data_IF_383173899019
#
_entry.id   IF_383173899019
#
_cell.length_a   1.000
_cell.length_b   1.000
_cell.length_c   1.000
_cell.angle_alpha   90.00
_cell.angle_beta   90.00
_cell.angle_gamma   90.00
#
_symmetry.space_group_name_H-M   'P 1'
#
loop_
_entity.id
_entity.type
_entity.pdbx_description
1 polymer ?
#
# COMPACT_ATOMS: atom_id res chain seq x y z
N UNK A 1 -18.11 16.53 5.92
CA UNK A 1 -17.72 16.21 4.41
C UNK A 1 -18.34 14.99 4.75
N UNK A 2 -19.44 14.98 3.19
CA UNK A 2 -20.24 13.70 2.80
C UNK A 2 -19.87 12.49 2.24
N UNK A 3 -18.31 12.96 1.86
CA UNK A 3 -17.58 12.00 0.65
C UNK A 3 -17.13 10.62 1.50
N UNK A 4 -17.79 9.24 0.81
CA UNK A 4 -17.57 7.99 0.98
C UNK A 4 -16.77 7.21 0.17
N UNK A 5 -15.24 6.70 1.00
CA UNK A 5 -14.94 5.69 0.13
C UNK A 5 -15.66 4.51 0.01
N UNK A 6 -15.62 4.06 -1.05
CA UNK A 6 -15.80 2.31 -1.59
C UNK A 6 -14.60 1.79 -1.26
N UNK A 7 -13.60 2.04 -1.58
CA UNK A 7 -12.05 1.59 -1.06
C UNK A 7 -11.39 2.69 -0.79
N UNK A 8 -10.67 2.60 0.46
CA UNK A 8 -9.78 3.56 0.83
C UNK A 8 -8.45 2.96 1.30
N UNK A 9 -7.44 3.18 0.67
CA UNK A 9 -6.24 2.83 0.98
C UNK A 9 -5.35 3.83 1.72
N UNK A 10 -4.06 3.17 2.57
CA UNK A 10 -3.81 3.95 3.65
C UNK A 10 -2.63 3.49 3.34
N UNK A 11 -1.26 3.97 2.47
CA UNK A 11 0.00 2.90 2.83
C UNK A 11 0.69 3.69 3.96
N UNK A 12 0.98 4.63 4.77
CA UNK A 12 1.82 5.22 5.90
C UNK A 12 1.29 6.39 6.06
N UNK A 13 1.98 6.59 7.68
CA UNK A 13 1.54 7.76 7.92
C UNK A 13 2.60 8.41 8.40
N UNK A 14 3.82 9.33 7.87
CA UNK A 14 5.02 9.81 8.19
C UNK A 14 4.64 11.10 8.62
N UNK A 15 5.44 11.78 9.41
CA UNK A 15 5.49 13.45 9.49
C UNK A 15 5.36 14.14 8.03
N UNK A 16 4.90 14.62 7.73
CA UNK A 16 4.85 15.55 6.50
C UNK A 16 3.64 17.20 6.35
N UNK A 17 4.16 17.73 5.76
CA UNK A 17 2.84 19.05 5.46
C UNK A 17 2.57 19.33 7.12
N UNK A 18 3.48 19.63 8.50
CA UNK A 18 3.07 19.48 9.97
C UNK A 18 2.49 21.24 9.91
N UNK A 19 3.17 22.02 8.97
CA UNK A 19 2.85 23.62 8.88
C UNK A 19 0.97 23.77 8.79
N UNK A 20 0.72 22.99 8.28
CA UNK A 20 -1.27 22.86 8.28
C UNK A 20 -1.96 21.96 9.24
N UNK A 21 -1.33 21.73 9.91
CA UNK A 21 -1.54 21.04 11.07
C UNK A 21 -1.33 21.17 12.23
N UNK A 22 -1.51 22.59 12.67
CA UNK A 22 -0.52 23.20 13.74
C UNK A 22 0.42 22.62 14.40
N UNK A 23 1.59 22.12 13.92
CA UNK A 23 2.60 21.33 14.00
C UNK A 23 2.69 19.90 14.65
N UNK A 24 1.11 19.85 14.81
CA UNK A 24 0.59 18.46 15.43
C UNK A 24 0.52 17.45 14.75
N UNK A 25 1.74 16.54 14.92
CA UNK A 25 1.63 15.19 14.19
C UNK A 25 0.17 14.36 14.39
N UNK A 26 -0.20 14.60 15.82
CA UNK A 26 -1.53 13.84 15.77
C UNK A 26 -3.09 14.68 14.88
N UNK A 27 -2.63 15.61 14.69
CA UNK A 27 -3.90 16.27 13.81
C UNK A 27 -3.35 15.68 12.41
N UNK A 28 -2.57 15.69 12.12
CA UNK A 28 -1.96 14.76 10.71
C UNK A 28 -2.36 13.58 10.81
N UNK A 29 -2.18 12.76 11.78
CA UNK A 29 -2.61 11.26 11.25
C UNK A 29 -4.16 11.48 11.51
N UNK A 30 -4.94 11.95 12.37
CA UNK A 30 -6.55 11.86 12.50
C UNK A 30 -6.69 12.47 10.71
N UNK A 31 -6.30 13.85 9.93
CA UNK A 31 -6.81 13.42 8.79
C UNK A 31 -6.63 12.82 7.92
N UNK A 32 -5.59 11.92 8.20
CA UNK A 32 -5.33 10.83 7.36
C UNK A 32 -6.15 9.87 7.50
N UNK A 33 -6.80 9.33 8.62
CA UNK A 33 -7.85 8.54 9.14
C UNK A 33 -8.89 8.90 8.83
N UNK A 34 -9.01 10.45 8.49
CA UNK A 34 -10.58 10.56 7.33
C UNK A 34 -11.19 10.05 6.79
N UNK A 35 -10.63 9.07 5.52
CA UNK A 35 -10.43 8.67 4.52
C UNK A 35 -11.49 6.99 5.25
N UNK A 36 -11.96 7.12 6.56
CA UNK A 36 -12.68 5.32 7.13
C UNK A 36 -13.41 6.77 7.99
N UNK A 37 -13.92 7.87 7.63
CA UNK A 37 -15.10 8.67 8.62
C UNK A 37 -16.30 8.14 7.95
N UNK A 38 -16.52 7.80 6.80
CA UNK A 38 -17.76 7.58 6.07
C UNK A 38 -18.19 6.27 5.58
N UNK A 39 -17.32 5.09 6.35
CA UNK A 39 -17.02 3.79 5.13
C UNK A 39 -17.94 2.77 6.57
N UNK A 40 -18.65 2.27 5.53
CA UNK A 40 -19.84 1.35 6.03
C UNK A 40 -18.99 -0.44 6.02
N UNK A 41 -19.70 -1.46 6.28
CA UNK A 41 -19.48 -3.05 6.53
C UNK A 41 -19.53 -3.28 5.15
N UNK A 42 -19.97 -2.34 4.05
CA UNK A 42 -19.52 -2.64 2.25
C UNK A 42 -18.46 -2.42 1.88
N UNK A 43 -18.04 -1.66 2.36
CA UNK A 43 -16.53 -0.76 1.80
C UNK A 43 -15.40 -1.29 2.33
N UNK A 44 -14.08 -1.61 1.95
CA UNK A 44 -13.03 -1.90 1.87
C UNK A 44 -12.18 -0.99 2.09
N UNK A 45 -11.17 -1.00 3.47
CA UNK A 45 -10.10 -0.42 4.05
C UNK A 45 -8.54 -1.05 3.91
N UNK A 46 -7.90 -1.17 2.67
CA UNK A 46 -6.98 -1.25 3.02
C UNK A 46 -5.27 -0.50 3.45
N UNK A 47 -5.02 -1.21 4.13
CA UNK A 47 -3.93 -0.09 4.85
C UNK A 47 -2.72 -1.02 5.19
N UNK A 48 -1.16 -0.74 5.59
CA UNK A 48 0.28 -1.15 6.26
C UNK A 48 0.07 -1.51 7.21
N UNK A 49 -0.25 -2.59 7.28
CA UNK A 49 0.42 -3.66 8.93
C UNK A 49 1.67 -3.03 9.57
N UNK A 50 2.28 -2.60 8.51
CA UNK A 50 3.75 -2.65 9.28
C UNK A 50 4.18 -1.42 9.56
N UNK A 51 3.55 -0.31 9.56
CA UNK A 51 3.12 0.95 9.82
C UNK A 51 2.57 1.13 10.86
N UNK A 52 3.61 1.59 11.90
CA UNK A 52 3.43 1.72 13.57
C UNK A 52 2.52 2.68 14.10
N UNK A 53 2.26 3.78 13.41
CA UNK A 53 1.32 5.12 13.34
C UNK A 53 0.02 4.46 13.03
N UNK A 54 -0.24 4.10 11.69
CA UNK A 54 -1.34 3.00 11.61
C UNK A 54 -1.81 2.56 12.70
N UNK A 55 -1.68 1.48 12.94
CA UNK A 55 -1.55 0.54 14.23
C UNK A 55 -1.90 1.18 15.16
N UNK A 56 -1.27 2.39 15.45
CA UNK A 56 -1.84 3.09 16.87
C UNK A 56 -3.04 4.17 16.81
N UNK A 57 -3.33 3.78 15.42
CA UNK A 57 -4.74 4.93 15.15
C UNK A 57 -5.44 4.17 14.93
N UNK A 58 -5.65 2.52 14.60
CA UNK A 58 -7.17 2.04 14.18
C UNK A 58 -7.47 1.80 15.20
N UNK A 59 -7.22 0.99 16.51
CA UNK A 59 -7.90 1.45 17.95
C UNK A 59 -8.85 2.37 18.51
N UNK A 60 -8.70 3.62 17.73
CA UNK A 60 -9.04 5.22 18.23
C UNK A 60 -10.36 5.37 17.47
N UNK A 61 -10.77 4.72 16.46
CA UNK A 61 -11.95 4.73 15.53
C UNK A 61 -12.93 3.42 15.38
N UNK A 62 -13.75 3.79 15.12
CA UNK A 62 -15.18 2.90 14.56
C UNK A 62 -14.94 2.11 13.30
N UNK A 63 -14.53 1.04 13.29
CA UNK A 63 -13.77 0.83 12.10
C UNK A 63 -14.59 -0.57 11.22
N UNK A 64 -15.76 -0.16 10.81
CA UNK A 64 -17.08 -0.97 10.39
C UNK A 64 -16.73 -1.46 9.29
N UNK A 65 -15.86 -1.07 8.59
CA UNK A 65 -15.33 -2.06 7.11
C UNK A 65 -14.89 -3.00 6.90
N UNK A 66 -14.82 -3.74 5.90
CA UNK A 66 -13.64 -4.76 5.47
C UNK A 66 -12.35 -4.57 5.83
N UNK A 67 -11.65 -4.78 6.81
CA UNK A 67 -10.41 -4.15 6.71
C UNK A 67 -9.51 -5.45 6.11
N UNK A 68 -8.48 -4.84 5.22
CA UNK A 68 -7.13 -5.60 4.59
C UNK A 68 -5.57 -5.43 4.76
N UNK A 69 -5.36 -5.43 5.46
CA UNK A 69 -3.86 -5.47 6.18
C UNK A 69 -2.78 -6.15 4.98
N UNK A 70 -1.98 -4.96 5.00
CA UNK A 70 -0.60 -5.63 4.08
C UNK A 70 0.58 -5.76 4.74
N UNK A 71 1.46 -6.59 4.70
CA UNK A 71 2.33 -6.61 5.32
C UNK A 71 3.88 -7.72 4.71
N UNK A 72 4.75 -6.96 5.06
CA UNK A 72 6.44 -7.64 4.57
C UNK A 72 6.85 -8.20 5.76
N UNK A 73 7.11 -7.81 7.05
CA UNK A 73 7.29 -8.25 8.40
C UNK A 73 7.16 -9.15 9.14
N UNK A 74 7.70 -10.72 8.91
CA UNK A 74 7.05 -11.72 9.74
C UNK A 74 6.88 -10.91 11.34
N UNK A 75 7.17 -10.62 12.05
CA UNK A 75 7.21 -10.53 13.39
C UNK A 75 5.44 -9.79 14.39
N UNK A 76 4.68 -9.98 12.49
CA UNK A 76 3.36 -9.80 12.70
C UNK A 76 2.06 -11.20 12.58
N UNK A 77 2.95 -12.56 12.33
CA UNK A 77 3.19 -13.53 11.28
C UNK A 77 2.46 -14.52 12.49
N UNK A 78 1.36 -14.08 12.79
CA UNK A 78 -0.25 -15.09 13.14
C UNK A 78 -1.18 -15.18 12.59
N UNK A 79 -0.81 -15.39 11.02
CA UNK A 79 -1.73 -15.43 10.03
C UNK A 79 -2.98 -14.03 9.68
N UNK A 80 -2.51 -13.39 9.77
CA UNK A 80 -3.02 -11.72 9.82
C UNK A 80 -2.72 -10.75 8.91
N UNK A 81 -2.96 -11.28 7.38
CA UNK A 81 -2.69 -9.92 6.85
C UNK A 81 -3.20 -10.42 5.52
N UNK A 82 -4.37 -9.86 4.60
CA UNK A 82 -4.62 -10.59 3.48
C UNK A 82 -3.86 -9.71 2.11
N UNK A 83 -2.64 -9.68 2.69
CA UNK A 83 -1.73 -9.70 1.58
C UNK A 83 -0.25 -9.72 2.55
N UNK A 84 0.70 -10.88 2.67
CA UNK A 84 2.02 -11.08 3.23
C UNK A 84 3.11 -11.14 2.20
N UNK A 85 4.32 -10.67 2.31
CA UNK A 85 5.13 -11.01 1.52
C UNK A 85 6.45 -11.66 2.09
N UNK A 86 6.22 -12.61 1.52
CA UNK A 86 7.41 -13.83 2.14
C UNK A 86 8.30 -14.33 1.10
N UNK A 87 9.68 -14.64 1.04
CA UNK A 87 10.80 -15.18 0.08
C UNK A 87 10.35 -14.36 -1.46
N UNK A 88 10.07 -12.89 -1.11
CA UNK A 88 10.07 -12.52 -2.64
C UNK A 88 8.30 -12.92 -3.34
N UNK A 89 7.80 -13.31 -2.63
CA UNK A 89 6.35 -13.46 -3.27
C UNK A 89 5.58 -13.09 -2.23
N UNK A 90 4.11 -12.47 -2.16
CA UNK A 90 2.68 -12.40 -1.89
C UNK A 90 1.61 -12.73 -2.55
N UNK A 91 0.71 -13.37 -1.80
CA UNK A 91 -0.36 -14.14 -1.86
C UNK A 91 -1.73 -12.46 -1.14
N UNK A 92 -2.62 -11.95 -2.39
CA UNK A 92 -2.77 -11.34 -2.03
C UNK A 92 -4.73 -11.63 -1.90
N UNK A 93 -5.23 -11.32 -1.25
CA UNK A 93 -6.86 -12.49 -0.84
C UNK A 93 -8.09 -10.76 -0.36
N UNK A 94 -8.85 -10.76 -1.31
CA UNK A 94 -9.86 -10.16 -0.89
C UNK A 94 -11.58 -10.75 -1.11
N UNK A 95 -12.25 -11.19 0.33
CA UNK A 95 -13.09 -12.06 0.06
C UNK A 95 -12.76 -13.09 -0.73
N UNK A 96 -13.41 -14.02 -1.90
CA UNK A 96 -13.30 -15.31 -2.14
C UNK A 96 -12.01 -15.38 -3.42
N UNK A 97 -11.73 -13.90 -3.76
CA UNK A 97 -10.57 -13.99 -5.09
C UNK A 97 -9.15 -13.77 -4.11
N UNK A 98 -8.32 -14.21 -4.67
CA UNK A 98 -6.84 -14.01 -4.26
C UNK A 98 -5.69 -14.03 -5.69
N UNK A 99 -4.71 -13.44 -5.71
CA UNK A 99 -3.49 -13.02 -6.20
C UNK A 99 -2.10 -13.59 -6.29
N UNK A 100 -1.64 -14.57 -6.35
CA UNK A 100 -0.12 -14.73 -6.23
C UNK A 100 0.76 -13.88 -7.03
N UNK A 101 1.92 -13.19 -6.45
CA UNK A 101 2.86 -12.34 -7.18
C UNK A 101 3.85 -12.82 -7.04
N UNK A 102 5.17 -13.04 -7.52
CA UNK A 102 6.41 -13.18 -7.79
C UNK A 102 7.03 -11.73 -7.81
N UNK A 103 7.77 -11.16 -6.86
CA UNK A 103 8.37 -9.77 -6.68
C UNK A 103 9.52 -9.74 -7.72
N UNK A 104 10.45 -10.62 -7.96
CA UNK A 104 11.24 -10.74 -8.91
C UNK A 104 10.67 -10.92 -10.57
N UNK A 105 9.23 -10.49 -10.57
CA UNK A 105 8.99 -10.40 -11.93
C UNK A 105 8.40 -9.29 -12.57
N UNK A 106 8.29 -8.29 -11.44
CA UNK A 106 7.77 -6.99 -11.17
C UNK A 106 8.71 -5.79 -11.51
N UNK A 107 8.64 -5.18 -12.61
CA UNK A 107 9.93 -4.29 -13.53
C UNK A 107 10.10 -3.21 -12.11
N UNK A 108 9.11 -2.95 -11.33
CA UNK A 108 9.46 -2.00 -10.29
C UNK A 108 9.93 -2.72 -9.36
N UNK A 109 11.47 -2.02 -9.07
CA UNK A 109 11.92 -3.09 -7.79
C UNK A 109 12.20 -2.48 -5.96
N UNK A 110 12.81 -3.12 -5.27
CA UNK A 110 12.49 -2.39 -4.16
C UNK A 110 11.43 -2.94 -2.72
N UNK A 111 11.39 -2.90 -1.63
CA UNK A 111 10.38 -2.94 -0.36
C UNK A 111 9.54 -2.22 -0.84
N UNK A 112 9.26 -1.29 -1.04
CA UNK A 112 8.38 0.54 -1.05
C UNK A 112 7.74 -0.43 -2.36
N UNK A 113 7.91 -0.68 -3.61
CA UNK A 113 7.26 -1.15 -4.62
C UNK A 113 6.70 -2.37 -4.48
N UNK A 114 6.87 -3.57 -3.08
CA UNK A 114 6.32 -4.48 -2.87
C UNK A 114 4.62 -4.06 -2.42
N UNK A 115 5.00 -2.99 -1.30
CA UNK A 115 4.19 -2.67 -0.81
C UNK A 115 3.15 -2.19 -1.15
N UNK A 116 3.95 -0.79 -2.35
CA UNK A 116 2.33 -0.65 -3.38
C UNK A 116 2.12 -1.52 -4.28
N UNK A 117 2.73 -2.65 -4.69
CA UNK A 117 1.96 -3.60 -5.62
C UNK A 117 1.67 -4.47 -4.55
N UNK A 118 1.15 -4.81 -3.40
CA UNK A 118 0.38 -5.76 -2.43
C UNK A 118 -0.70 -4.79 -2.01
N UNK A 119 -0.61 -3.17 -1.91
CA UNK A 119 -1.62 -2.26 -1.72
C UNK A 119 -2.80 -2.45 -3.32
N UNK A 120 -2.03 -2.23 -4.64
CA UNK A 120 -2.78 -2.37 -5.30
C UNK A 120 -3.45 -3.59 -5.32
N UNK A 121 -3.00 -4.93 -5.41
CA UNK A 121 -3.27 -5.97 -5.38
C UNK A 121 -4.60 -6.17 -4.40
N UNK A 122 -4.78 -5.64 -3.43
CA UNK A 122 -5.97 -5.94 -2.98
C UNK A 122 -7.10 -5.04 -2.61
N UNK A 123 -6.50 -3.71 -3.16
CA UNK A 123 -7.56 -2.66 -4.06
C UNK A 123 -8.76 -3.19 -5.24
N UNK A 124 -8.05 -3.93 -6.14
CA UNK A 124 -8.45 -4.40 -7.47
C UNK A 124 -8.72 -5.07 -7.23
N UNK A 125 -8.83 -6.40 -6.38
CA UNK A 125 -9.33 -7.20 -6.13
C UNK A 125 -10.61 -6.76 -5.58
N UNK A 126 -10.79 -6.22 -4.42
CA UNK A 126 -11.44 -5.94 -3.92
C UNK A 126 -12.63 -4.91 -4.97
N UNK A 127 -12.34 -4.64 -5.63
CA UNK A 127 -12.76 -3.74 -6.48
C UNK A 127 -13.53 -4.93 -7.43
N UNK A 128 -13.21 -5.94 -7.49
CA UNK A 128 -13.66 -6.90 -8.45
C UNK A 128 -12.56 -7.49 -9.32
N UNK A 129 -11.68 -7.15 -9.61
CA UNK A 129 -10.89 -7.13 -11.22
C UNK A 129 -10.85 -9.01 -10.52
N UNK A 130 -10.24 -9.20 -12.07
CA UNK A 130 -10.16 -10.76 -12.14
C UNK A 130 -8.57 -11.05 -12.07
N UNK A 131 -7.95 -11.96 -10.82
CA UNK A 131 -6.95 -11.96 -10.60
C UNK A 131 -5.59 -12.26 -11.83
N UNK A 132 -5.67 -13.01 -12.59
CA UNK A 132 -5.05 -12.51 -13.56
C UNK A 132 -4.72 -11.32 -14.61
N UNK A 133 -5.82 -10.54 -14.59
CA UNK A 133 -5.95 -9.17 -15.15
C UNK A 133 -5.09 -8.57 -13.93
N UNK A 134 -5.00 -8.70 -12.78
CA UNK A 134 -4.36 -8.04 -11.41
C UNK A 134 -2.95 -8.61 -11.66
N UNK A 135 -2.36 -9.78 -11.79
CA UNK A 135 -0.86 -10.12 -12.47
C UNK A 135 -0.15 -9.94 -13.66
N UNK A 136 -0.76 -9.81 -14.42
CA UNK A 136 -0.59 -8.98 -15.64
C UNK A 136 -0.23 -7.94 -15.67
N UNK A 137 -1.15 -6.74 -15.40
CA UNK A 137 -0.92 -5.31 -15.04
C UNK A 137 0.46 -4.83 -14.08
N UNK A 138 0.22 -6.08 -13.15
CA UNK A 138 1.19 -5.74 -12.19
C UNK A 138 2.68 -5.56 -12.72
N UNK A 139 3.04 -7.13 -13.80
CA UNK A 139 4.10 -7.55 -14.16
C UNK A 139 4.17 -6.59 -15.03
N UNK A 140 3.55 -5.80 -15.84
CA UNK A 140 3.75 -4.88 -17.05
C UNK A 140 4.26 -3.66 -16.97
N UNK A 141 3.33 -3.15 -15.49
CA UNK A 141 3.64 -1.77 -15.10
C UNK A 141 5.09 -1.65 -14.81
N UNK A 142 5.01 -0.65 -16.04
CA UNK A 142 6.60 0.41 -16.21
C UNK A 142 6.97 1.18 -15.04
N UNK A 143 8.04 1.35 -14.45
CA UNK A 143 8.80 2.39 -13.87
C UNK A 143 8.38 3.66 -13.94
N UNK A 144 7.90 4.87 -13.33
CA UNK A 144 7.51 6.51 -13.82
C UNK A 144 8.85 6.67 -14.11
N UNK A 145 8.86 7.51 -14.75
CA UNK A 145 9.93 8.58 -15.04
C UNK A 145 10.42 9.17 -13.98
N UNK A 146 11.72 9.65 -13.58
CA UNK A 146 12.39 10.01 -12.79
C UNK A 146 11.49 9.29 -10.90
N UNK A 147 11.32 8.19 -10.81
CA UNK A 147 11.05 7.63 -9.77
C UNK A 147 11.96 5.99 -10.16
N UNK A 148 13.37 6.31 -9.28
CA UNK A 148 14.46 4.92 -9.36
C UNK A 148 14.79 4.64 -11.15
N UNK A 149 13.74 5.83 -12.05
CA UNK A 149 14.05 5.07 -13.04
C UNK A 149 15.87 5.03 -13.62
N UNK A 150 16.12 3.94 -14.08
CA UNK A 150 17.69 3.27 -14.73
C UNK A 150 17.56 4.32 -16.04
N UNK A 151 18.46 5.24 -15.86
CA UNK A 151 18.41 5.70 -17.22
C UNK A 151 20.29 5.30 -17.89
N UNK A 152 21.24 4.51 -17.08
CA UNK A 152 22.43 4.49 -17.80
C UNK A 152 23.11 3.08 -17.50
N UNK A 153 23.59 2.57 -17.89
CA UNK A 153 25.15 1.67 -17.29
C UNK A 153 26.39 2.25 -18.34
N UNK A 154 26.93 2.48 -17.12
CA UNK A 154 28.72 3.09 -17.64
C UNK A 154 29.38 2.70 -16.63
N UNK A 155 30.60 2.44 -16.87
CA UNK A 155 32.11 1.86 -16.55
C UNK A 155 31.17 0.74 -15.22
N UNK A 156 31.00 -0.64 -15.48
CA UNK A 156 30.22 -1.72 -14.99
C UNK A 156 29.22 -1.07 -13.66
N UNK A 157 28.43 0.44 -13.56
CA UNK A 157 27.74 1.38 -12.46
C UNK A 157 26.20 1.30 -13.59
N UNK A 158 25.09 1.24 -12.38
CA UNK A 158 24.01 1.62 -13.04
C UNK A 158 23.06 2.65 -12.84
N UNK A 159 23.11 3.86 -13.18
CA UNK A 159 22.66 5.39 -12.98
C UNK A 159 21.23 5.01 -13.47
N UNK A 160 20.99 5.76 -12.05
CA UNK A 160 19.40 6.19 -11.67
C UNK A 160 18.95 6.95 -11.37
N UNK A 161 18.26 7.72 -12.12
CA UNK A 161 17.43 8.98 -11.56
C UNK A 161 16.17 8.66 -10.67
N UNK A 162 16.46 9.01 -9.68
CA UNK A 162 15.21 9.75 -8.28
C UNK A 162 14.78 11.07 -7.97
N UNK A 163 14.94 11.67 -9.45
CA UNK A 163 14.69 13.30 -8.82
C UNK A 163 13.32 13.87 -8.36
N UNK A 164 12.58 12.41 -8.43
CA UNK A 164 11.29 12.75 -7.57
C UNK A 164 11.36 12.44 -5.97
N UNK A 165 12.34 11.94 -5.58
CA UNK A 165 12.65 11.56 -3.95
C UNK A 165 12.26 13.15 -3.35
N UNK A 166 11.26 13.40 -2.71
CA UNK A 166 11.01 14.06 -1.38
C UNK A 166 12.06 14.13 -0.27
N UNK A 167 12.36 13.19 0.06
CA UNK A 167 13.69 12.65 1.14
C UNK A 167 14.66 11.80 1.19
#
# INVERSE_FOLDING_TARGET
YKFRAHIGVLMNITPDHLDRYDHCFQNYADSKMRITQNMTSRDWFVYSGDDAVIRDQLPKYDLRMRQLPFMAHAAVASGAGDAFLCDGKFTATAGKASVEIDTAKLRIKGLHNAYNAMAAALATLAAGVAPAKIRRSLYDFAPVEHRLEPVAEKGGGLWINDSKATN
#
